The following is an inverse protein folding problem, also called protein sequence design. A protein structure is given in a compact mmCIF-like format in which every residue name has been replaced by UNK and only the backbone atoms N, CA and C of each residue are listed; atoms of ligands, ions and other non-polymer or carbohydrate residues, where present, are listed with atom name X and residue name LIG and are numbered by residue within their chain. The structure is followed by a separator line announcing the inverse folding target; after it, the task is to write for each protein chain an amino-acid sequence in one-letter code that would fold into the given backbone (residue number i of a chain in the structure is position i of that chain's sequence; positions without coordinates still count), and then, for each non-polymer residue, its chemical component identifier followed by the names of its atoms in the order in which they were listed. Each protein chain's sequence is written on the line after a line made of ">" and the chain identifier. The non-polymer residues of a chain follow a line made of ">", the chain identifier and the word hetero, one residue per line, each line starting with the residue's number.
data_IF_060547262081
#
_entry.id   IF_060547262081
#
_cell.length_a   1.000
_cell.length_b   1.000
_cell.length_c   1.000
_cell.angle_alpha   90.00
_cell.angle_beta   90.00
_cell.angle_gamma   90.00
#
_symmetry.space_group_name_H-M   'P 1'
#
loop_
_entity.id
_entity.type
_entity.pdbx_description
1 polymer ?
#
# COMPACT_ATOMS: atom_id res chain seq x y z
N UNK A 1 0.85 7.68 -2.52
CA UNK A 1 1.62 6.24 -1.83
C UNK A 1 1.82 7.08 -0.41
N UNK A 2 0.91 7.70 -0.02
CA UNK A 2 1.06 8.42 1.79
C UNK A 2 1.31 7.41 3.03
N UNK A 3 -0.32 6.08 2.46
CA UNK A 3 -0.60 5.50 3.44
C UNK A 3 0.48 4.26 3.74
N UNK A 4 0.86 4.16 2.27
CA UNK A 4 2.26 2.95 2.31
C UNK A 4 3.17 3.69 2.72
N UNK A 5 3.79 5.02 2.72
CA UNK A 5 4.79 5.74 3.31
C UNK A 5 5.02 5.95 4.89
N UNK A 6 3.96 6.24 5.97
CA UNK A 6 3.67 6.14 6.56
C UNK A 6 3.65 4.63 7.53
N UNK A 7 2.99 3.30 6.58
CA UNK A 7 3.02 2.61 7.58
C UNK A 7 4.49 1.94 7.30
N UNK A 8 5.29 2.12 6.14
CA UNK A 8 6.65 1.97 6.23
C UNK A 8 7.36 2.33 7.46
N UNK A 9 7.65 3.74 7.79
CA UNK A 9 7.74 4.35 8.64
C UNK A 9 7.45 3.76 10.07
N UNK A 10 6.33 3.69 9.91
CA UNK A 10 5.87 2.46 11.90
C UNK A 10 6.68 1.25 11.71
N UNK A 11 7.09 0.76 10.67
CA UNK A 11 7.73 -0.77 10.74
C UNK A 11 9.02 -0.96 10.94
N UNK A 12 9.31 0.32 10.49
CA UNK A 12 11.14 0.23 10.20
C UNK A 12 11.86 0.56 11.49
N UNK A 13 13.23 0.58 12.20
CA UNK A 13 13.75 1.22 13.29
C UNK A 13 14.52 2.24 12.43
N UNK A 14 15.22 2.56 11.38
CA UNK A 14 15.51 3.93 10.82
C UNK A 14 15.02 3.86 9.40
N UNK A 15 15.28 5.41 9.37
CA UNK A 15 14.38 5.93 7.89
C UNK A 15 15.75 6.50 7.16
N UNK A 16 15.76 5.83 5.93
CA UNK A 16 16.77 6.71 5.24
C UNK A 16 16.41 7.54 3.96
N UNK A 17 16.24 9.19 4.57
CA UNK A 17 16.05 9.88 3.62
C UNK A 17 17.12 10.49 2.39
N UNK A 18 16.45 9.64 1.28
CA UNK A 18 17.81 10.13 -0.10
C UNK A 18 16.69 11.61 -0.76
N UNK A 19 18.20 12.37 -0.83
CA UNK A 19 17.87 13.95 -1.53
C UNK A 19 18.62 13.70 -2.52
N UNK A 20 18.10 14.15 -3.46
CA UNK A 20 19.07 14.49 -4.92
C UNK A 20 19.38 15.84 -4.85
N UNK A 21 20.91 16.04 -5.30
CA UNK A 21 22.09 17.13 -5.09
C UNK A 21 21.47 18.08 -6.47
N UNK A 22 20.85 17.61 -7.59
CA UNK A 22 20.40 18.40 -8.51
C UNK A 22 19.07 19.33 -8.41
N UNK A 23 18.10 18.26 -8.09
CA UNK A 23 16.94 18.25 -7.48
C UNK A 23 16.24 19.04 -5.95
N UNK A 24 17.04 18.97 -5.01
CA UNK A 24 17.02 19.65 -3.57
C UNK A 24 15.71 19.01 -3.27
N UNK A 25 15.51 19.81 -1.97
CA UNK A 25 14.18 19.51 -0.97
C UNK A 25 12.92 19.33 -2.25
N UNK A 26 11.84 18.47 -2.31
CA UNK A 26 10.73 18.63 -3.05
C UNK A 26 9.52 18.17 -1.47
N UNK A 27 8.31 18.49 -2.33
CA UNK A 27 6.86 18.61 -1.48
C UNK A 27 6.92 16.68 -1.19
N UNK A 28 7.60 16.02 -1.97
CA UNK A 28 7.56 14.40 -1.52
C UNK A 28 8.59 14.24 -0.46
N UNK A 29 9.76 14.74 -0.22
CA UNK A 29 10.54 14.77 0.45
C UNK A 29 10.08 15.02 1.92
N UNK A 30 9.20 16.66 1.43
CA UNK A 30 8.61 17.13 3.00
C UNK A 30 7.71 15.86 3.89
N UNK A 31 6.81 15.29 2.97
CA UNK A 31 5.72 14.50 2.91
C UNK A 31 6.75 13.07 3.73
N UNK A 32 8.39 12.74 3.14
CA UNK A 32 8.38 11.29 3.77
C UNK A 32 9.24 11.94 5.20
N UNK A 33 9.83 13.33 5.39
CA UNK A 33 10.07 13.68 6.66
C UNK A 33 8.95 13.58 7.67
N UNK A 34 7.97 14.15 7.32
CA UNK A 34 6.56 14.40 8.35
C UNK A 34 6.08 13.29 8.73
N UNK A 35 6.07 11.91 7.65
CA UNK A 35 5.82 10.99 8.17
C UNK A 35 7.09 9.80 9.08
N UNK A 36 8.16 9.88 8.95
CA UNK A 36 9.08 9.06 10.48
C UNK A 36 9.40 10.19 11.57
N UNK A 37 9.07 11.85 11.61
CA UNK A 37 8.80 12.25 12.89
C UNK A 37 7.72 11.98 13.57
N UNK A 38 6.27 11.59 12.42
CA UNK A 38 5.15 11.22 13.26
C UNK A 38 5.13 9.68 13.85
N UNK A 39 6.51 8.80 13.25
CA UNK A 39 6.51 7.90 13.75
C UNK A 39 7.50 7.50 14.97
N UNK A 40 8.65 8.93 15.45
CA UNK A 40 9.10 8.96 16.30
C UNK A 40 10.66 7.81 15.44
N UNK A 41 10.87 8.09 14.14
CA UNK A 41 11.90 7.01 13.69
C UNK A 41 13.34 7.98 13.60
N UNK A 42 14.17 7.46 13.93
CA UNK A 42 15.26 8.37 13.39
C UNK A 42 16.08 8.51 12.19
N UNK A 43 16.29 9.77 11.59
CA UNK A 43 16.55 10.09 10.16
C UNK A 43 17.94 10.27 9.56
N UNK A 44 18.35 8.98 8.77
CA UNK A 44 19.54 9.49 8.01
C UNK A 44 19.18 9.80 6.52
N UNK A 45 20.29 10.96 6.74
CA UNK A 45 20.15 11.50 5.11
C UNK A 45 21.36 11.49 4.48
N UNK A 46 20.96 10.61 2.53
CA UNK A 46 21.43 10.58 2.32
C UNK A 46 21.47 11.42 0.56
N UNK A 47 22.23 12.95 0.72
CA UNK A 47 22.24 13.34 -0.31
C UNK A 47 22.71 12.78 -1.82
N UNK A 48 22.09 12.55 -2.81
CA UNK A 48 22.69 11.61 -3.88
C UNK A 48 22.94 12.49 -5.18
N UNK A 49 24.03 11.64 -6.21
CA UNK A 49 23.89 12.37 -7.71
C UNK A 49 25.05 13.37 -7.43
N UNK A 50 25.96 13.13 -6.18
CA UNK A 50 26.97 14.36 -6.05
C UNK A 50 28.20 13.80 -7.23
N UNK A 51 27.92 12.80 -8.13
CA UNK A 51 28.90 13.11 -9.34
C UNK A 51 28.24 13.99 -10.28
N UNK A 52 27.09 15.08 -10.16
CA UNK A 52 26.28 15.70 -11.48
C UNK A 52 27.39 17.02 -11.41
N UNK A 53 27.84 17.71 -12.34
CA UNK A 53 28.55 18.94 -12.88
C UNK A 53 27.71 19.68 -11.64
N UNK A 54 25.69 19.84 -11.86
CA UNK A 54 25.20 20.63 -11.26
C UNK A 54 24.64 20.44 -9.81
N UNK A 55 25.51 19.60 -9.54
CA UNK A 55 24.81 18.68 -8.36
C UNK A 55 25.24 20.17 -6.96
N UNK A 56 24.73 20.27 -6.07
CA UNK A 56 24.82 21.24 -4.95
C UNK A 56 24.18 20.88 -3.60
N UNK A 57 25.13 20.32 -3.04
CA UNK A 57 25.14 19.43 -1.70
C UNK A 57 24.39 20.44 -0.70
N UNK A 58 25.33 21.66 -0.77
CA UNK A 58 25.39 22.83 0.16
C UNK A 58 24.11 23.44 0.24
N UNK A 59 23.26 23.22 -1.08
CA UNK A 59 22.07 24.14 -1.20
C UNK A 59 20.78 23.14 -0.23
N UNK A 60 21.24 21.85 -0.32
CA UNK A 60 20.26 20.69 0.00
C UNK A 60 20.55 20.50 1.57
N UNK A 61 21.68 20.91 2.07
CA UNK A 61 21.61 20.98 3.53
C UNK A 61 21.15 22.15 4.03
N UNK A 62 21.13 23.35 2.92
CA UNK A 62 19.96 24.44 3.86
C UNK A 62 18.97 24.43 4.02
N UNK A 63 18.52 23.89 2.93
CA UNK A 63 16.87 23.21 2.50
C UNK A 63 16.78 22.04 4.01
N UNK A 64 17.19 21.38 4.19
CA UNK A 64 17.06 20.47 5.17
C UNK A 64 17.52 20.79 6.28
N UNK A 65 18.21 22.43 7.10
CA UNK A 65 18.39 22.54 8.30
C UNK A 65 17.18 23.29 8.04
N UNK A 66 16.62 24.17 7.45
CA UNK A 66 15.35 25.00 7.62
C UNK A 66 13.86 24.08 7.86
N UNK A 67 13.97 22.82 8.11
CA UNK A 67 13.28 21.67 7.91
C UNK A 67 13.57 21.05 9.96
N UNK A 68 14.60 21.68 10.47
CA UNK A 68 15.04 20.85 11.55
C UNK A 68 15.73 19.36 11.35
N UNK A 69 16.28 19.67 10.57
CA UNK A 69 17.55 18.24 9.97
C UNK A 69 18.88 18.91 9.89
N UNK A 70 19.38 19.00 11.24
CA UNK A 70 20.57 19.69 11.00
C UNK A 70 21.44 19.29 10.81
N UNK A 71 22.62 18.95 10.06
CA UNK A 71 23.82 18.50 10.06
C UNK A 71 24.74 18.27 11.47
N UNK A 72 25.72 17.19 11.83
CA UNK A 72 25.97 17.19 12.65
C UNK A 72 27.37 17.95 12.65
N UNK A 73 28.15 18.35 11.30
CA UNK A 73 29.01 19.11 11.11
C UNK A 73 28.73 20.69 11.34
N UNK A 74 27.20 21.12 11.24
CA UNK A 74 26.47 22.38 11.62
C UNK A 74 26.27 22.65 13.30
N UNK A 75 26.44 21.14 14.37
CA UNK A 75 26.33 21.26 15.54
C UNK A 75 24.56 20.61 15.46
N UNK A 76 24.06 19.85 14.35
CA UNK A 76 23.03 19.52 14.81
C UNK A 76 23.42 17.85 15.53
N UNK A 77 22.10 17.14 15.00
CA UNK A 77 22.20 15.86 15.55
C UNK A 77 21.78 14.68 14.03
N UNK A 78 21.68 15.12 13.03
CA UNK A 78 21.02 14.66 11.76
C UNK A 78 22.44 14.12 11.14
N UNK A 79 22.75 12.47 10.97
CA UNK A 79 23.87 11.98 10.26
C UNK A 79 23.34 12.72 8.66
N UNK A 80 24.54 12.99 7.54
CA UNK A 80 24.35 13.17 6.70
C UNK A 80 24.93 12.71 6.38
N UNK A 81 25.13 11.37 4.66
CA UNK A 81 25.69 11.39 3.91
C UNK A 81 26.26 11.51 2.58
N UNK A 82 27.10 12.22 2.12
CA UNK A 82 27.29 12.41 0.71
C UNK A 82 27.19 11.24 -0.26
N UNK A 83 26.62 11.29 -1.02
CA UNK A 83 26.49 9.79 -1.97
C UNK A 83 26.52 9.96 -3.60
N UNK A 84 26.91 9.21 -3.88
CA UNK A 84 26.94 8.79 -5.89
C UNK A 84 26.40 7.45 -5.97
N UNK A 85 25.16 7.09 -5.71
CA UNK A 85 24.49 5.74 -6.00
C UNK A 85 24.66 4.82 -7.71
N UNK A 86 25.52 6.04 -8.38
CA UNK A 86 25.59 5.28 -9.44
C UNK A 86 27.23 4.82 -9.82
N UNK A 87 27.67 5.80 -8.97
CA UNK A 87 29.15 5.28 -8.99
C UNK A 87 29.55 4.65 -8.04
N UNK A 88 28.66 4.17 -6.52
CA UNK A 88 29.28 3.46 -5.61
C UNK A 88 29.90 4.54 -4.79
N UNK A 89 29.94 6.14 -4.49
CA UNK A 89 31.12 6.45 -3.84
C UNK A 89 30.14 7.23 -2.62
N UNK A 90 30.07 6.93 -1.44
CA UNK A 90 30.11 7.04 0.11
C UNK A 90 28.93 6.31 0.47
N UNK A 91 28.96 4.86 -0.04
CA UNK A 91 27.82 3.79 0.16
C UNK A 91 28.30 2.77 1.48
N UNK A 92 29.64 3.00 1.32
CA UNK A 92 30.42 2.50 2.58
C UNK A 92 30.03 3.18 4.01
N UNK A 93 30.42 3.87 4.05
CA UNK A 93 30.31 5.11 4.86
C UNK A 93 28.58 5.25 5.54
N UNK A 94 27.64 5.27 4.60
CA UNK A 94 26.34 5.46 4.28
C UNK A 94 26.03 4.07 5.86
N UNK A 95 26.42 2.82 5.11
CA UNK A 95 26.55 1.74 6.04
C UNK A 95 27.08 1.60 7.04
N UNK A 96 28.11 2.02 7.98
CA UNK A 96 28.80 2.62 8.85
C UNK A 96 27.73 2.71 9.63
N UNK A 97 27.78 4.28 8.98
CA UNK A 97 26.58 4.75 9.90
C UNK A 97 25.19 4.92 10.20
N UNK A 98 24.94 3.67 9.37
CA UNK A 98 23.59 3.12 9.93
C UNK A 98 23.61 2.09 11.01
N UNK A 99 24.91 1.03 11.16
CA UNK A 99 25.30 0.71 12.07
C UNK A 99 25.42 1.22 13.34
N UNK A 100 25.96 2.69 13.29
CA UNK A 100 26.65 3.21 14.30
C UNK A 100 25.04 4.02 15.23
N UNK A 101 23.93 4.31 13.98
CA UNK A 101 22.81 4.63 14.61
C UNK A 101 22.18 3.40 15.37
N UNK A 102 21.86 2.21 14.61
CA UNK A 102 21.33 1.30 15.21
C UNK A 102 21.87 0.40 16.07
N UNK A 103 23.46 0.77 16.80
CA UNK A 103 23.99 0.54 18.17
C UNK A 103 23.45 1.73 19.21
N UNK A 104 23.36 3.27 18.65
CA UNK A 104 22.82 4.29 19.41
C UNK A 104 21.34 4.05 20.01
N UNK A 105 20.75 3.48 18.98
CA UNK A 105 19.16 3.44 19.61
C UNK A 105 19.14 2.25 20.31
N UNK A 106 19.86 0.88 20.73
CA UNK A 106 19.98 -0.31 21.35
C UNK A 106 19.03 -0.88 21.00
N UNK A 107 18.63 -1.14 19.27
CA UNK A 107 18.05 -2.38 18.93
C UNK A 107 17.57 -3.64 19.54
N UNK A 108 16.59 -4.05 19.97
CA UNK A 108 16.70 -5.48 20.58
C UNK A 108 15.39 -6.24 20.39
N UNK A 109 15.47 -7.56 20.06
CA UNK A 109 14.44 -8.39 19.49
C UNK A 109 14.12 -9.55 20.99
N UNK A 110 13.56 -9.88 21.18
CA UNK A 110 13.27 -11.35 21.68
C UNK A 110 12.88 -12.10 20.76
N UNK A 111 14.00 -13.10 20.10
CA UNK A 111 13.30 -14.18 19.15
C UNK A 111 12.69 -15.58 20.05
N UNK A 112 12.72 -15.42 21.10
CA UNK A 112 11.55 -16.52 22.25
C UNK A 112 10.37 -15.74 22.01
N UNK A 113 9.88 -16.71 22.41
CA UNK A 113 7.98 -17.18 22.65
C UNK A 113 7.11 -16.75 20.93
N UNK A 114 6.28 -16.23 20.79
CA UNK A 114 4.75 -16.51 20.02
C UNK A 114 5.12 -15.35 18.67
N UNK A 115 5.31 -15.05 17.91
CA UNK A 115 5.85 -14.16 16.72
C UNK A 115 4.84 -13.34 16.56
N UNK A 116 5.21 -12.47 16.37
CA UNK A 116 4.61 -10.89 16.39
C UNK A 116 5.37 -10.07 15.45
N UNK A 117 4.61 -9.54 14.30
CA UNK A 117 4.90 -8.36 13.46
C UNK A 117 4.04 -7.88 12.80
N UNK A 118 4.07 -7.06 11.33
CA UNK A 118 3.54 -6.76 10.63
C UNK A 118 3.30 -7.11 9.18
N UNK A 119 2.28 -6.99 8.88
CA UNK A 119 2.15 -7.09 7.23
C UNK A 119 2.31 -6.36 6.11
N UNK A 120 3.63 -6.77 5.68
CA UNK A 120 4.01 -5.64 4.72
C UNK A 120 3.36 -5.53 3.20
N UNK A 121 3.12 -6.70 2.89
CA UNK A 121 1.97 -6.23 1.45
C UNK A 121 1.30 -8.02 1.43
N UNK A 122 0.36 -8.07 0.87
CA UNK A 122 -0.45 -9.08 0.54
C UNK A 122 -0.72 -9.59 -0.45
N UNK A 123 -1.45 -10.52 -1.29
CA UNK A 123 -1.67 -10.68 -2.69
C UNK A 123 -2.32 -12.31 -3.00
N UNK A 124 -2.86 -12.16 -3.78
CA UNK A 124 -3.65 -13.76 -4.37
C UNK A 124 -2.93 -13.98 -5.23
N UNK A 125 -2.13 -15.40 -4.66
CA UNK A 125 -1.22 -15.63 -5.93
C UNK A 125 -1.79 -17.29 -6.85
N UNK A 126 -1.77 -17.43 -8.12
CA UNK A 126 -2.05 -18.39 -8.56
C UNK A 126 -1.57 -19.55 -8.02
N UNK A 127 -2.62 -20.67 -7.89
CA UNK A 127 -2.45 -22.10 -7.40
C UNK A 127 -2.26 -22.10 -6.31
N UNK A 128 -0.94 -21.15 -5.66
CA UNK A 128 -0.46 -21.01 -4.03
C UNK A 128 -1.98 -20.13 -2.77
N UNK A 129 -2.94 -19.56 -3.35
CA UNK A 129 -3.69 -19.12 -2.78
C UNK A 129 -3.44 -17.95 -2.19
N UNK A 130 -3.90 -17.38 -1.33
CA UNK A 130 -3.32 -15.90 -0.41
C UNK A 130 -1.84 -15.88 0.21
N UNK A 131 -1.54 -15.15 -0.23
CA UNK A 131 0.18 -15.02 0.69
C UNK A 131 0.14 -13.41 1.10
N UNK A 132 1.04 -13.85 2.10
CA UNK A 132 1.53 -12.43 2.95
C UNK A 132 2.75 -12.20 2.83
N UNK A 133 3.59 -11.47 2.42
CA UNK A 133 4.78 -10.58 2.96
C UNK A 133 4.75 -10.29 4.26
N UNK A 134 5.57 -10.62 5.52
CA UNK A 134 5.37 -10.10 6.86
C UNK A 134 6.73 -10.24 7.48
N UNK A 135 6.87 -8.91 7.99
CA UNK A 135 8.14 -8.78 8.59
C UNK A 135 8.00 -8.76 10.23
N UNK A 136 8.79 -10.29 10.73
CA UNK A 136 8.69 -10.38 12.05
C UNK A 136 9.56 -9.58 13.02
N UNK A 137 8.61 -9.17 13.99
CA UNK A 137 9.22 -8.01 14.80
C UNK A 137 10.20 -8.45 15.81
N UNK A 138 9.29 -9.50 16.44
CA UNK A 138 9.32 -10.43 18.13
C UNK A 138 9.02 -12.29 17.46
N UNK A 139 9.80 -13.34 18.46
CA UNK A 139 9.79 -14.04 18.51
C UNK A 139 10.12 -15.07 17.21
N UNK A 140 9.82 -15.92 16.79
CA UNK A 140 10.23 -16.65 15.90
C UNK A 140 8.85 -17.74 15.27
N UNK A 141 8.66 -17.04 13.67
CA UNK A 141 7.70 -17.39 13.22
C UNK A 141 8.13 -18.99 12.17
N UNK A 142 7.04 -19.95 12.79
CA UNK A 142 8.01 -21.07 11.70
C UNK A 142 6.58 -21.71 11.18
N UNK A 143 6.85 -22.70 10.02
CA UNK A 143 5.93 -23.66 9.53
C UNK A 143 4.94 -24.18 9.96
N UNK A 144 3.86 -24.56 10.13
CA UNK A 144 2.98 -24.77 11.08
C UNK A 144 2.59 -24.01 12.47
N UNK A 145 2.85 -22.80 12.65
CA UNK A 145 2.51 -21.71 13.51
C UNK A 145 1.01 -21.62 12.73
N UNK A 146 -0.21 -21.43 13.99
CA UNK A 146 -1.62 -21.10 14.11
C UNK A 146 -1.62 -19.65 13.70
N UNK A 147 -1.34 -18.56 12.72
CA UNK A 147 -0.84 -17.07 12.38
C UNK A 147 -2.72 -16.52 12.45
N UNK A 148 -2.96 -15.60 13.11
CA UNK A 148 -3.73 -14.72 12.34
C UNK A 148 -3.08 -13.18 12.14
N UNK A 149 -3.82 -12.50 10.99
CA UNK A 149 -3.39 -11.13 10.47
C UNK A 149 -5.00 -10.46 10.46
N UNK A 150 -4.93 -9.43 10.81
CA UNK A 150 -5.92 -8.58 11.05
C UNK A 150 -7.24 -9.82 10.58
N UNK A 151 -8.41 -9.61 9.42
CA UNK A 151 -9.47 -10.70 9.67
C UNK A 151 -8.96 -11.90 8.73
N UNK A 152 -7.99 -12.40 8.24
CA UNK A 152 -7.14 -13.41 7.66
C UNK A 152 -6.61 -14.46 8.85
N UNK A 153 -6.89 -15.67 8.73
CA UNK A 153 -5.82 -16.22 9.64
C UNK A 153 -6.04 -17.82 8.84
N UNK A 154 -5.32 -18.33 9.76
CA UNK A 154 -4.28 -19.98 9.48
C UNK A 154 -3.57 -20.95 9.90
N UNK A 155 -2.71 -21.60 9.64
CA UNK A 155 -1.81 -22.15 9.54
C UNK A 155 -0.30 -21.88 8.46
N UNK A 156 0.27 -21.45 9.01
CA UNK A 156 1.20 -21.52 7.84
C UNK A 156 1.69 -22.75 7.72
N UNK A 157 1.99 -22.67 6.42
CA UNK A 157 2.03 -23.93 5.18
C UNK A 157 3.61 -23.69 4.70
N UNK A 158 3.89 -23.20 4.62
CA UNK A 158 5.04 -22.37 3.96
C UNK A 158 5.83 -20.92 4.18
N UNK A 159 7.40 -21.11 4.57
CA UNK A 159 7.74 -19.80 4.85
C UNK A 159 8.80 -19.70 3.56
N UNK A 160 8.90 -18.24 2.76
CA UNK A 160 9.89 -18.14 1.66
C UNK A 160 10.70 -16.93 2.05
N UNK A 161 11.89 -16.65 2.13
CA UNK A 161 12.54 -15.69 2.63
C UNK A 161 13.10 -14.59 1.34
N UNK A 162 13.39 -13.54 1.38
CA UNK A 162 13.74 -12.61 0.46
C UNK A 162 14.73 -12.96 -0.88
N UNK A 163 15.17 -14.32 -0.78
CA UNK A 163 16.20 -14.85 -2.01
C UNK A 163 15.03 -15.33 -2.28
N UNK A 164 13.54 -16.07 -2.42
CA UNK A 164 12.70 -16.85 -3.02
C UNK A 164 13.21 -18.71 -2.56
N UNK A 165 14.01 -18.32 -1.28
CA UNK A 165 14.31 -19.97 -0.42
C UNK A 165 13.16 -20.44 0.15
N UNK A 166 12.85 -21.48 0.54
CA UNK A 166 11.92 -21.89 1.79
C UNK A 166 12.43 -22.29 2.96
N UNK A 167 12.24 -21.59 3.92
CA UNK A 167 13.01 -21.18 5.43
C UNK A 167 11.82 -22.51 6.38
N UNK A 168 11.97 -23.15 7.26
CA UNK A 168 11.63 -23.59 8.53
C UNK A 168 11.06 -22.31 9.31
N UNK A 169 11.75 -21.55 9.87
CA UNK A 169 11.57 -20.28 10.83
C UNK A 169 11.82 -19.13 9.85
N UNK A 170 11.43 -18.29 10.48
CA UNK A 170 11.89 -16.83 10.56
C UNK A 170 11.95 -16.03 11.66
N UNK A 171 13.05 -15.37 11.87
CA UNK A 171 13.44 -14.45 13.49
C UNK A 171 12.78 -13.08 13.50
N UNK A 172 13.64 -12.52 14.25
CA UNK A 172 13.09 -10.91 14.16
C UNK A 172 13.71 -9.93 13.03
N UNK A 173 13.30 -9.13 12.61
CA UNK A 173 13.69 -8.28 11.45
C UNK A 173 13.89 -8.96 10.10
N UNK A 174 13.42 -10.27 9.85
CA UNK A 174 13.41 -11.30 8.58
C UNK A 174 12.08 -10.56 7.91
N UNK A 175 12.46 -10.48 6.77
CA UNK A 175 11.07 -10.50 6.33
C UNK A 175 10.81 -11.64 5.48
N UNK A 176 9.54 -12.40 5.25
CA UNK A 176 9.24 -13.67 5.28
C UNK A 176 7.95 -13.76 4.40
N UNK A 177 7.39 -14.28 3.41
CA UNK A 177 6.50 -14.96 2.99
C UNK A 177 5.41 -15.72 3.24
N UNK A 178 4.73 -15.42 4.21
CA UNK A 178 3.54 -16.45 4.22
C UNK A 178 2.46 -17.26 3.70
N UNK A 179 2.23 -18.42 3.45
CA UNK A 179 1.51 -19.18 2.81
C UNK A 179 0.36 -20.06 4.06
N UNK A 180 -0.90 -19.99 3.50
CA UNK A 180 -1.86 -20.80 4.18
C UNK A 180 -3.28 -19.66 4.77
N UNK A 181 -3.06 -18.84 4.51
CA UNK A 181 -4.06 -17.73 5.42
C UNK A 181 -5.31 -18.55 4.36
N UNK A 182 -6.73 -18.15 5.22
CA UNK A 182 -7.98 -17.89 5.01
C UNK A 182 -8.22 -16.99 3.51
N UNK A 183 -7.40 -16.10 4.03
CA UNK A 183 -8.09 -14.59 2.91
C UNK A 183 -6.61 -13.94 2.62
N UNK A 184 -6.70 -12.65 1.75
CA UNK A 184 -5.85 -12.14 1.77
C UNK A 184 -5.81 -10.97 2.86
N UNK A 185 -4.96 -10.89 3.48
CA UNK A 185 -4.56 -10.04 4.55
C UNK A 185 -4.39 -8.65 4.16
N UNK A 186 -5.05 -7.37 5.24
CA UNK A 186 -4.30 -6.15 5.08
C UNK A 186 -3.37 -5.94 4.98
N UNK A 187 -2.62 -5.22 3.92
CA UNK A 187 -0.95 -4.42 4.41
C UNK A 187 -1.13 -3.67 5.54
N UNK A 188 -0.50 -3.59 6.62
CA UNK A 188 -0.04 -2.73 7.86
C UNK A 188 -0.77 -3.31 8.73
N UNK A 189 -1.64 -4.38 8.45
CA UNK A 189 -2.31 -5.45 9.93
C UNK A 189 -0.73 -5.97 10.50
N UNK A 190 -1.22 -5.98 12.14
CA UNK A 190 -0.38 -6.68 13.01
C UNK A 190 -0.88 -8.45 12.36
N UNK A 191 0.74 -9.04 12.65
CA UNK A 191 -0.32 -10.53 12.80
C UNK A 191 0.35 -10.88 14.05
N UNK A 192 -0.46 -12.01 14.64
CA UNK A 192 0.15 -12.68 15.92
C UNK A 192 -0.03 -14.27 15.75
N UNK A 193 1.11 -15.18 15.87
CA UNK A 193 1.03 -16.71 16.48
C UNK A 193 0.35 -16.69 17.80
N UNK A 194 -1.02 -17.63 17.24
CA UNK A 194 -2.53 -17.85 18.16
C UNK A 194 -1.80 -19.05 19.04
N UNK A 195 -2.50 -19.72 19.85
CA UNK A 195 -2.03 -20.34 21.09
C UNK A 195 -2.45 -21.81 20.38
N UNK A 196 -3.33 -21.69 19.31
CA UNK A 196 -4.10 -23.03 18.53
C UNK A 196 -4.95 -22.84 17.40
N UNK A 197 -5.37 -23.02 16.42
CA UNK A 197 -6.25 -22.34 15.23
C UNK A 197 -7.32 -22.38 15.55
N UNK A 198 -8.00 -22.89 17.18
CA UNK A 198 -9.27 -22.50 17.26
C UNK A 198 -9.61 -21.25 17.71
N UNK A 199 -8.68 -20.80 18.18
CA UNK A 199 -8.36 -19.08 18.86
C UNK A 199 -8.06 -18.48 17.35
N UNK A 200 -7.22 -19.13 16.77
CA UNK A 200 -6.80 -18.31 15.92
C UNK A 200 -8.46 -17.50 14.87
N UNK A 201 -9.01 -18.70 14.48
CA UNK A 201 -10.43 -18.35 13.67
C UNK A 201 -11.15 -17.32 14.33
N UNK A 202 -11.35 -17.54 16.17
CA UNK A 202 -12.28 -16.95 17.18
C UNK A 202 -11.64 -15.50 16.86
N UNK A 203 -10.76 -15.36 17.11
CA UNK A 203 -10.31 -13.58 17.08
C UNK A 203 -10.14 -13.34 15.59
N UNK A 204 -9.78 -14.17 14.15
CA UNK A 204 -10.29 -13.55 13.21
C UNK A 204 -12.07 -12.85 12.97
N UNK A 205 -12.94 -13.90 13.39
CA UNK A 205 -14.42 -13.64 13.27
C UNK A 205 -14.53 -12.39 13.78
N UNK A 206 -14.19 -12.12 15.27
CA UNK A 206 -14.26 -10.98 16.38
C UNK A 206 -13.64 -9.62 15.38
N UNK A 207 -12.55 -9.68 14.97
CA UNK A 207 -11.86 -8.03 14.40
C UNK A 207 -12.69 -8.57 12.85
N UNK A 208 -13.03 -9.15 12.10
CA UNK A 208 -14.10 -9.21 11.37
C UNK A 208 -15.31 -8.69 11.12
N UNK A 209 -16.03 -9.26 12.08
CA UNK A 209 -17.17 -8.60 12.43
C UNK A 209 -17.04 -6.99 12.99
N UNK A 210 -16.22 -6.76 13.37
CA UNK A 210 -16.09 -5.26 13.86
C UNK A 210 -15.45 -4.59 12.73
N UNK A 211 -14.42 -4.72 11.68
CA UNK A 211 -14.30 -4.55 10.45
C UNK A 211 -15.50 -4.08 9.78
N UNK A 212 -16.51 -4.96 9.65
CA UNK A 212 -17.41 -4.92 8.74
C UNK A 212 -18.77 -4.07 9.45
N UNK A 213 -18.83 -3.89 10.72
CA UNK A 213 -19.60 -2.62 11.78
C UNK A 213 -18.41 -1.09 11.04
N UNK A 214 -17.20 -1.62 11.18
CA UNK A 214 -16.71 0.02 10.50
C UNK A 214 -16.92 0.11 9.40
N UNK A 215 -16.87 -0.51 8.13
CA UNK A 215 -16.97 -0.50 6.85
C UNK A 215 -18.67 0.16 6.81
N UNK A 216 -19.86 -0.30 7.72
CA UNK A 216 -21.19 0.31 7.61
C UNK A 216 -21.21 1.61 8.41
N UNK A 217 -20.35 2.04 9.33
CA UNK A 217 -20.31 3.29 9.83
C UNK A 217 -19.88 4.19 9.33
N UNK A 218 -18.40 3.62 8.21
CA UNK A 218 -17.73 4.70 7.65
C UNK A 218 -18.70 5.32 6.44
N UNK A 219 -19.64 4.11 5.79
CA UNK A 219 -20.68 4.36 4.98
C UNK A 219 -21.80 4.92 5.32
N UNK A 220 -22.09 5.44 7.02
CA UNK A 220 -23.38 5.88 7.64
C UNK A 220 -23.39 7.65 7.39
N UNK A 221 -22.40 7.70 6.35
CA UNK A 221 -22.56 9.22 5.14
C UNK A 221 -23.32 8.75 4.17
N UNK A 222 -23.41 7.23 3.32
CA UNK A 222 -24.50 7.06 2.19
C UNK A 222 -25.66 5.99 2.92
N UNK A 223 -25.77 5.55 3.79
CA UNK A 223 -27.04 4.79 4.64
C UNK A 223 -27.82 6.20 5.21
N UNK A 224 -28.17 7.41 5.15
CA UNK A 224 -29.54 8.08 4.89
C UNK A 224 -30.61 6.70 4.53
N UNK A 225 -30.59 6.41 5.89
CA UNK A 225 -32.41 5.68 6.04
C UNK A 225 -33.62 6.12 4.89
N UNK A 226 -34.09 5.62 3.99
CA UNK A 226 -35.18 5.51 3.35
C UNK A 226 -35.12 7.21 2.78
N UNK A 227 -34.79 6.80 1.54
CA UNK A 227 -34.88 8.28 0.84
C UNK A 227 -36.72 8.39 -0.02
N UNK A 228 -37.49 8.95 1.02
CA UNK A 228 -38.38 9.25 0.49
C UNK A 228 -38.99 9.01 -0.70
N UNK A 229 -39.54 8.85 -1.58
CA UNK A 229 -40.04 8.89 -3.35
C UNK A 229 -40.23 10.45 -3.43
N UNK A 230 -40.27 11.30 -2.11
CA UNK A 230 -39.72 12.92 -2.30
C UNK A 230 -38.52 13.09 -2.98
N UNK A 231 -37.66 12.62 -2.14
CA UNK A 231 -36.12 12.77 -2.32
C UNK A 231 -35.32 12.62 -3.87
N UNK A 232 -36.32 11.43 -4.35
CA UNK A 232 -36.46 10.92 -6.17
C UNK A 232 -36.33 12.28 -7.02
N UNK A 233 -37.68 12.30 -6.75
CA UNK A 233 -38.37 13.78 -7.70
C UNK A 233 -37.27 14.89 -7.31
N UNK A 234 -36.35 15.30 -6.36
CA UNK A 234 -35.41 16.72 -6.44
C UNK A 234 -34.22 16.02 -7.19
N UNK A 235 -34.07 14.61 -7.43
CA UNK A 235 -32.52 14.51 -7.84
C UNK A 235 -33.14 14.47 -9.04
N UNK A 236 -34.02 13.99 -9.87
CA UNK A 236 -34.71 14.02 -11.30
C UNK A 236 -34.39 15.37 -11.39
N UNK A 237 -34.68 16.42 -11.28
CA UNK A 237 -34.86 17.97 -11.43
C UNK A 237 -33.76 18.75 -11.15
N UNK A 238 -32.78 18.33 -11.17
CA UNK A 238 -31.30 19.10 -10.74
C UNK A 238 -30.65 18.61 -11.64
N UNK A 239 -30.45 17.63 -13.22
CA UNK A 239 -30.09 17.62 -13.86
C UNK A 239 -28.60 16.26 -13.52
N UNK A 240 -29.17 15.14 -14.06
CA UNK A 240 -28.11 13.65 -13.42
C UNK A 240 -26.51 13.93 -13.38
N UNK A 241 -26.30 13.89 -12.41
CA UNK A 241 -24.49 14.04 -12.02
C UNK A 241 -24.29 12.67 -12.69
N UNK A 242 -23.57 12.71 -13.21
CA UNK A 242 -23.17 11.51 -13.91
C UNK A 242 -22.07 10.50 -13.40
N UNK A 243 -22.56 9.03 -12.88
CA UNK A 243 -22.08 8.01 -12.55
C UNK A 243 -21.00 7.18 -13.23
N UNK A 244 -19.42 6.96 -12.87
CA UNK A 244 -18.81 6.23 -13.58
C UNK A 244 -18.79 5.27 -12.36
N UNK A 245 -19.55 3.60 -12.76
CA UNK A 245 -19.09 2.92 -12.24
C UNK A 245 -17.77 1.90 -12.23
N UNK A 246 -17.38 1.64 -11.29
CA UNK A 246 -15.69 1.23 -11.50
C UNK A 246 -15.61 0.11 -10.71
N UNK A 247 -15.22 -1.29 -11.67
CA UNK A 247 -14.20 -2.34 -10.52
C UNK A 247 -12.56 -2.63 -10.85
N UNK A 248 -12.27 -2.11 -9.32
CA UNK A 248 -10.89 -2.60 -9.71
C UNK A 248 -10.09 -3.61 -9.32
N UNK A 249 -9.05 -3.76 -9.77
CA UNK A 249 -8.54 -5.48 -9.31
C UNK A 249 -7.13 -4.89 -9.56
N UNK A 250 -5.93 -5.04 -8.24
CA UNK A 250 -4.73 -5.03 -8.48
C UNK A 250 -4.05 -6.37 -8.26
N UNK A 251 -3.01 -6.18 -8.56
CA UNK A 251 -1.76 -7.78 -7.99
C UNK A 251 -1.50 -7.82 -6.53
N UNK A 252 -1.66 -6.37 -5.79
CA UNK A 252 -1.22 -6.33 -4.27
C UNK A 252 -2.31 -5.43 -3.81
N UNK A 253 -2.14 -5.82 -2.63
CA UNK A 253 -3.78 -4.56 -1.65
C UNK A 253 -2.71 -3.38 -1.42
N UNK A 254 -1.72 -2.94 -1.43
CA UNK A 254 -1.13 -2.03 -1.65
C UNK A 254 -1.51 -1.28 -2.93
N UNK A 255 -1.26 -1.58 -3.77
CA UNK A 255 -1.36 -0.94 -5.39
C UNK A 255 -2.90 -0.60 -5.39
N UNK A 256 -3.71 -1.51 -4.67
CA UNK A 256 -5.47 -1.62 -4.64
C UNK A 256 -5.68 0.01 -4.00
N UNK A 257 -4.91 0.22 -2.80
CA UNK A 257 -5.52 0.77 -2.10
C UNK A 257 -4.99 2.72 -2.82
N UNK A 258 -3.93 2.45 -3.33
CA UNK A 258 -3.30 3.43 -3.83
C UNK A 258 -3.93 4.15 -4.83
N UNK A 259 -4.48 3.02 -5.50
CA UNK A 259 -5.02 3.13 -6.99
C UNK A 259 -6.32 3.67 -6.79
N UNK A 260 -6.99 3.36 -5.85
CA UNK A 260 -8.95 3.57 -5.41
C UNK A 260 -8.29 5.45 -4.68
N UNK A 261 -7.65 5.38 -3.86
CA UNK A 261 -7.77 6.74 -3.36
C UNK A 261 -6.83 8.25 -3.96
N UNK A 262 -6.09 7.50 -5.44
CA UNK A 262 -5.61 8.41 -6.20
C UNK A 262 -6.90 8.91 -7.21
N UNK A 263 -8.09 7.65 -7.80
CA UNK A 263 -9.26 7.84 -8.46
C UNK A 263 -10.17 8.69 -7.65
N UNK A 264 -10.69 8.68 -6.15
CA UNK A 264 -11.34 9.48 -5.36
C UNK A 264 -11.19 10.99 -5.75
N UNK A 265 -9.29 11.25 -5.40
CA UNK A 265 -9.15 12.62 -5.86
C UNK A 265 -9.38 13.37 -7.29
N UNK A 266 -9.96 12.58 -7.77
CA UNK A 266 -10.25 13.06 -9.30
C UNK A 266 -11.87 13.25 -9.33
N UNK A 267 -12.39 12.57 -8.27
CA UNK A 267 -14.05 13.06 -8.38
C UNK A 267 -14.64 14.67 -8.14
N UNK A 268 -14.94 15.37 -9.48
CA UNK A 268 -15.82 16.68 -9.37
C UNK A 268 -17.30 16.37 -9.11
N UNK A 269 -18.13 17.73 -8.77
CA UNK A 269 -19.70 17.40 -8.32
C UNK A 269 -20.35 17.66 -9.73
N UNK A 270 -19.51 17.66 -11.03
CA UNK A 270 -20.50 16.76 -11.90
C UNK A 270 -20.38 15.71 -12.68
N UNK A 271 -19.44 14.70 -11.95
CA UNK A 271 -19.02 13.38 -12.78
C UNK A 271 -18.38 12.56 -11.13
N UNK A 272 -19.17 11.97 -10.62
CA UNK A 272 -18.90 10.84 -9.73
C UNK A 272 -18.41 9.28 -9.59
N UNK A 273 -17.75 9.34 -9.12
CA UNK A 273 -16.68 7.92 -9.37
C UNK A 273 -17.54 6.90 -8.52
N UNK A 274 -18.01 5.82 -8.92
CA UNK A 274 -18.78 5.01 -7.65
C UNK A 274 -18.17 3.45 -7.98
N UNK A 275 -17.25 2.96 -6.88
CA UNK A 275 -16.40 1.64 -6.89
C UNK A 275 -17.35 0.35 -6.31
N UNK A 276 -17.75 -0.28 -7.29
CA UNK A 276 -19.02 -0.89 -7.64
C UNK A 276 -18.35 -2.33 -6.78
N UNK A 277 -17.06 -2.48 -7.01
CA UNK A 277 -15.77 -3.10 -6.34
C UNK A 277 -14.50 -3.33 -6.27
N UNK A 278 -13.99 -3.65 -5.36
CA UNK A 278 -12.23 -3.89 -4.80
C UNK A 278 -12.19 -4.72 -4.88
N UNK A 279 -10.71 -5.14 -5.49
CA UNK A 279 -10.34 -6.59 -5.27
C UNK A 279 -8.70 -6.82 -5.42
N UNK A 280 -8.10 -8.08 -4.98
CA UNK A 280 -7.26 -7.86 -5.05
C UNK A 280 -7.07 -9.55 -6.01
N UNK A 281 -5.84 -9.61 -7.21
CA UNK A 281 -5.84 -10.45 -7.67
C UNK A 281 -6.54 -10.48 -9.03
N UNK A 282 -6.32 -11.63 -9.62
CA UNK A 282 -7.08 -11.78 -11.18
C UNK A 282 -8.41 -11.54 -11.34
N UNK A 283 -8.58 -10.94 -12.73
CA UNK A 283 -9.87 -10.60 -13.15
C UNK A 283 -11.27 -11.77 -13.40
N UNK A 284 -11.99 -12.53 -12.31
CA UNK A 284 -12.83 -13.07 -12.86
C UNK A 284 -14.15 -13.13 -13.45
N UNK A 285 -14.67 -14.46 -13.81
CA UNK A 285 -15.80 -14.14 -14.68
C UNK A 285 -16.79 -13.56 -13.89
N UNK A 286 -16.85 -13.17 -12.46
CA UNK A 286 -17.95 -12.83 -11.94
C UNK A 286 -17.26 -11.54 -11.32
N UNK A 287 -16.79 -11.30 -11.95
CA UNK A 287 -16.22 -9.79 -12.11
C UNK A 287 -17.12 -8.91 -13.48
N UNK A 288 -16.78 -9.86 -14.27
CA UNK A 288 -17.98 -9.33 -15.60
C UNK A 288 -19.16 -9.15 -15.84
N UNK A 289 -19.42 -10.81 -15.11
CA UNK A 289 -21.65 -10.75 -14.71
C UNK A 289 -21.53 -9.14 -13.70
N UNK A 290 -20.90 -8.85 -13.03
CA UNK A 290 -21.39 -7.74 -12.22
C UNK A 290 -21.09 -6.28 -13.13
N UNK A 291 -20.17 -6.43 -13.65
CA UNK A 291 -19.65 -4.87 -14.36
C UNK A 291 -20.96 -5.43 -15.45
N UNK A 292 -21.59 -6.46 -16.18
CA UNK A 292 -22.35 -6.18 -17.02
C UNK A 292 -23.79 -5.34 -16.00
N UNK A 293 -23.64 -6.14 -14.92
CA UNK A 293 -25.32 -5.93 -14.51
C UNK A 293 -25.09 -4.49 -13.61
N UNK A 294 -23.98 -3.72 -13.16
CA UNK A 294 -23.80 -2.62 -12.94
C UNK A 294 -23.35 -1.20 -13.76
N UNK A 295 -23.14 -1.75 -15.31
CA UNK A 295 -22.53 -0.82 -16.44
C UNK A 295 -21.46 -0.39 -15.91
N UNK A 296 -20.38 -1.26 -15.09
CA UNK A 296 -18.72 -0.46 -14.51
C UNK A 296 -18.18 -0.60 -15.48
N UNK A 297 -16.99 -0.44 -15.79
CA UNK A 297 -15.49 -0.37 -16.34
C UNK A 297 -14.72 -1.30 -15.26
N UNK A 298 -13.58 -1.69 -16.11
CA UNK A 298 -13.20 -2.61 -15.10
C UNK A 298 -11.75 -2.22 -15.35
N UNK A 299 -10.87 -1.97 -14.10
CA UNK A 299 -9.64 -1.47 -14.19
C UNK A 299 -8.88 -2.13 -13.51
N UNK A 300 -7.58 -2.93 -14.14
CA UNK A 300 -6.55 -3.76 -14.19
C UNK A 300 -5.43 -3.20 -13.48
N UNK A 301 -4.83 -3.23 -12.14
CA UNK A 301 -3.40 -2.48 -12.19
C UNK A 301 -2.52 -3.69 -11.82
N UNK A 302 -1.32 -3.99 -12.95
CA UNK A 302 -0.89 -4.77 -13.18
C UNK A 302 -1.47 -6.40 -12.85
N UNK A 303 -2.48 -6.66 -13.56
CA UNK A 303 -3.25 -7.66 -13.23
C UNK A 303 -3.56 -7.43 -15.20
N UNK A 304 -3.50 -8.81 -15.65
CA UNK A 304 -3.78 -9.13 -16.98
C UNK A 304 -5.01 -10.35 -16.88
N UNK A 305 -6.17 -9.96 -17.76
CA UNK A 305 -7.04 -11.05 -17.68
C UNK A 305 -6.62 -12.22 -18.82
N UNK A 306 -7.33 -13.27 -18.64
CA UNK A 306 -6.69 -14.43 -19.31
C UNK A 306 -8.11 -14.78 -20.43
N UNK A 307 -7.08 -15.37 -21.30
CA UNK A 307 -8.29 -15.31 -22.62
C UNK A 307 -9.79 -15.51 -22.74
N UNK A 308 -9.94 -16.30 -21.96
CA UNK A 308 -11.18 -16.45 -21.57
C UNK A 308 -12.35 -15.26 -21.00
N UNK A 309 -11.69 -15.04 -20.18
CA UNK A 309 -11.96 -13.61 -19.76
C UNK A 309 -12.60 -12.56 -20.34
N UNK A 310 -11.33 -12.50 -21.63
CA UNK A 310 -11.20 -11.43 -22.85
C UNK A 310 -12.48 -11.73 -23.72
N UNK A 311 -12.17 -12.90 -23.79
CA UNK A 311 -13.27 -13.41 -25.27
C UNK A 311 -15.12 -13.01 -24.35
N UNK A 312 -15.15 -13.79 -23.08
CA UNK A 312 -16.21 -13.69 -22.43
C UNK A 312 -16.26 -11.73 -22.67
N UNK A 313 -15.82 -10.72 -21.72
CA UNK A 313 -15.46 -9.27 -22.05
C UNK A 313 -16.43 -8.91 -23.57
N UNK A 314 -15.26 -9.46 -24.57
CA UNK A 314 -15.93 -8.81 -25.41
C UNK A 314 -17.25 -9.44 -26.14
N UNK A 315 -17.64 -10.31 -25.91
CA UNK A 315 -19.19 -11.32 -25.90
C UNK A 315 -20.12 -10.16 -25.03
N UNK A 316 -19.93 -9.90 -24.12
CA UNK A 316 -20.82 -9.15 -23.29
C UNK A 316 -20.67 -7.75 -23.30
N UNK A 317 -19.55 -6.74 -24.01
CA UNK A 317 -19.71 -5.77 -24.22
C UNK A 317 -19.03 -5.01 -22.89
N UNK A 318 -18.57 -5.44 -22.04
CA UNK A 318 -17.78 -5.47 -21.30
C UNK A 318 -16.19 -4.45 -21.44
N UNK A 319 -15.71 -2.99 -20.73
CA UNK A 319 -14.79 -2.51 -21.02
C UNK A 319 -13.97 -3.04 -20.10
N UNK A 320 -12.54 -3.38 -20.29
CA UNK A 320 -11.58 -4.08 -19.66
C UNK A 320 -10.34 -3.19 -19.89
N UNK A 321 -9.75 -2.25 -18.85
CA UNK A 321 -8.46 -1.27 -19.43
C UNK A 321 -7.30 -1.87 -17.85
N UNK A 322 -6.30 -2.56 -18.83
CA UNK A 322 -5.34 -2.44 -17.81
C UNK A 322 -4.14 -1.90 -17.81
N UNK A 323 -3.32 -1.33 -16.53
CA UNK A 323 -2.21 -0.46 -16.64
C UNK A 323 -1.32 -1.31 -15.91
N UNK A 324 -0.06 -0.96 -16.44
CA UNK A 324 1.09 -1.00 -15.26
C UNK A 324 1.66 0.52 -14.58
N UNK A 325 1.18 1.79 -14.70
CA UNK A 325 1.65 2.91 -14.36
C UNK A 325 0.36 3.81 -14.00
N UNK A 326 0.58 4.04 -12.76
CA UNK A 326 -0.64 4.59 -12.07
C UNK A 326 -0.93 6.10 -13.09
N UNK A 327 0.21 7.10 -13.49
CA UNK A 327 0.03 8.01 -13.59
C UNK A 327 -0.83 8.04 -15.40
N UNK A 328 -0.82 6.80 -16.18
CA UNK A 328 -1.45 6.54 -17.48
C UNK A 328 -3.02 6.64 -17.06
N UNK A 329 -3.56 5.92 -16.13
CA UNK A 329 -4.58 5.20 -15.73
C UNK A 329 -5.67 6.26 -14.95
N UNK A 330 -4.42 7.25 -13.89
CA UNK A 330 -5.31 8.91 -13.89
C UNK A 330 -5.85 9.67 -15.41
N UNK A 331 -4.82 9.83 -15.94
CA UNK A 331 -5.25 10.60 -17.35
C UNK A 331 -6.16 9.83 -18.13
N UNK A 332 -5.94 8.61 -18.16
CA UNK A 332 -6.91 7.64 -19.46
C UNK A 332 -8.75 7.85 -18.51
N UNK A 333 -8.55 8.32 -17.14
CA UNK A 333 -9.53 7.76 -16.79
C UNK A 333 -10.30 9.43 -16.63
N UNK A 334 -9.83 10.54 -16.14
CA UNK A 334 -9.47 11.79 -16.46
C UNK A 334 -10.51 12.34 -17.74
N UNK A 335 -10.06 11.55 -18.70
CA UNK A 335 -10.26 11.90 -20.19
C UNK A 335 -11.70 11.45 -20.46
N UNK A 336 -11.97 9.90 -19.89
CA UNK A 336 -13.21 9.43 -20.17
C UNK A 336 -14.06 10.45 -19.22
N UNK A 337 -13.86 10.48 -18.13
CA UNK A 337 -14.77 12.06 -17.32
C UNK A 337 -15.17 12.85 -18.34
N UNK A 338 -14.20 14.06 -18.79
CA UNK A 338 -14.15 15.08 -19.86
C UNK A 338 -15.31 14.79 -20.74
N UNK A 339 -14.99 13.17 -21.35
CA UNK A 339 -15.64 12.70 -22.17
C UNK A 339 -17.32 12.38 -22.17
N UNK A 340 -17.68 12.25 -20.85
CA UNK A 340 -19.44 12.28 -20.62
C UNK A 340 -19.69 13.69 -20.59
N UNK A 341 -18.75 14.87 -20.25
CA UNK A 341 -19.41 15.75 -20.11
C UNK A 341 -19.62 16.59 -21.63
N UNK A 342 -19.12 15.76 -22.51
CA UNK A 342 -18.95 17.02 -24.02
C UNK A 342 -20.19 16.38 -24.66
N UNK A 343 -20.87 17.41 -24.98
CA UNK A 343 -22.65 17.69 -25.33
C UNK A 343 -22.07 17.17 -27.01
N UNK A 344 -22.87 15.57 -27.33
CA UNK A 344 -23.35 15.49 -28.56
C UNK A 344 -24.31 16.60 -29.09
N UNK A 345 -23.38 17.61 -29.87
CA UNK A 345 -24.32 18.46 -31.18
C UNK A 345 -24.17 17.77 -32.23
#
# INVERSE_FOLDING_TARGET
>A
FTAMRARGADATDVVVLVVAADDGVMPQTIEAIDHARAAEVPIVVAVNKIDRENADPDKVLAQLAERDLVPEDWGGDTIVCKISALEGIGIDELLENLLVVAELEDLRANPEGRAKGVVLEAKLDAGRGPVATVLVQRGTLKVGDPLVAGPAWGRVRALIDDHGNQVDEAGPSMPVQVLGLSDVATAGDDFVVAKDERTASKVSEQREHYHRLASISGSASVTHGGAKLEDIFSQIQAGEVATLNLIVKADVTGSLEAVTASLKKLERDDVKLSFVRQGVGGILKSDIELAVASNATIIGFNVRPDRQIRELADTEDVEIRTYEVIYHLLEDIEAAMVGMLAPEF
#
